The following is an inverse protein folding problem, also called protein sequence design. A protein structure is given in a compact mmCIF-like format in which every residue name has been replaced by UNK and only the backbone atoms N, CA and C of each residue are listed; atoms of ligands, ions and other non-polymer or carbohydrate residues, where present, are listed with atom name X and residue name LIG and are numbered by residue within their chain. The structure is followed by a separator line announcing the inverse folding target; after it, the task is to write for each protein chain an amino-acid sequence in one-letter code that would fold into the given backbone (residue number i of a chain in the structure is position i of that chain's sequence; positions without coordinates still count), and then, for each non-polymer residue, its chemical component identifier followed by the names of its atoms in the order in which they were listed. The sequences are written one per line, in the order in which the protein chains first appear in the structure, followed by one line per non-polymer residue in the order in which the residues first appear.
data_IF_503603389654
#
_entry.id   IF_503603389654
#
_cell.length_a   1.000
_cell.length_b   1.000
_cell.length_c   1.000
_cell.angle_alpha   90.00
_cell.angle_beta   90.00
_cell.angle_gamma   90.00
#
_symmetry.space_group_name_H-M   'P 1'
#
loop_
_entity.id
_entity.type
_entity.pdbx_description
1 polymer ?
#
# COMPACT_ATOMS: atom_id res chain seq x y z
N UNK A 1 -23.33 -2.22 27.32
CA UNK A 1 -23.00 -1.29 25.98
C UNK A 1 -22.71 -2.17 24.97
N UNK A 2 -23.29 -2.42 23.74
CA UNK A 2 -23.01 -3.24 23.20
C UNK A 2 -21.91 -2.42 22.42
N UNK A 3 -20.68 -2.70 22.21
CA UNK A 3 -19.66 -2.11 21.56
C UNK A 3 -19.99 -2.74 19.47
N UNK A 4 -20.42 -1.79 19.47
CA UNK A 4 -20.82 -1.87 17.90
C UNK A 4 -19.56 -2.45 17.00
N UNK A 5 -19.42 -3.34 16.24
CA UNK A 5 -17.78 -3.99 15.72
C UNK A 5 -17.79 -2.82 13.80
N UNK A 6 -16.47 -2.37 15.06
CA UNK A 6 -16.10 -1.07 13.90
C UNK A 6 -15.65 -2.18 12.54
N UNK A 7 -16.20 -1.98 11.50
CA UNK A 7 -15.88 -2.70 10.43
C UNK A 7 -14.88 -1.81 9.80
N UNK A 8 -13.45 -2.87 9.91
CA UNK A 8 -12.33 -2.42 9.58
C UNK A 8 -12.77 -2.00 7.67
N UNK A 9 -12.50 -0.94 7.23
CA UNK A 9 -12.46 -0.60 5.53
C UNK A 9 -11.76 -1.78 4.73
N UNK A 10 -11.91 -2.11 4.11
CA UNK A 10 -11.90 -3.29 3.06
C UNK A 10 -9.83 -2.74 2.54
N UNK A 11 -10.13 -1.56 2.34
CA UNK A 11 -8.69 -1.08 1.66
C UNK A 11 -8.15 -0.77 3.24
N UNK A 12 -8.43 -0.68 4.17
CA UNK A 12 -7.69 -0.52 5.45
C UNK A 12 -6.32 -1.83 5.45
N UNK A 13 -7.71 -2.56 5.74
CA UNK A 13 -7.17 -4.58 5.26
C UNK A 13 -6.04 -4.78 4.51
N UNK A 14 -6.28 -4.11 3.48
CA UNK A 14 -5.46 -4.66 1.82
C UNK A 14 -4.06 -3.66 2.27
N UNK A 15 -4.52 -2.67 2.49
CA UNK A 15 -3.06 -2.12 2.98
C UNK A 15 -2.04 -2.56 3.88
N UNK A 16 -2.87 -2.65 5.23
CA UNK A 16 -2.25 -3.46 6.06
C UNK A 16 -1.69 -4.84 5.53
N UNK A 17 -2.26 -5.78 5.25
CA UNK A 17 -1.66 -6.71 4.72
C UNK A 17 -0.59 -6.48 3.43
N UNK A 18 -0.57 -5.45 3.13
CA UNK A 18 0.19 -5.05 2.09
C UNK A 18 1.76 -4.73 2.96
N UNK A 19 1.88 -4.02 4.52
CA UNK A 19 2.93 -3.92 4.89
C UNK A 19 3.04 -5.08 5.57
N UNK A 20 2.51 -5.87 6.14
CA UNK A 20 3.51 -6.77 6.40
C UNK A 20 3.46 -7.95 5.64
N UNK A 21 3.47 -7.98 4.00
CA UNK A 21 3.88 -8.82 3.24
C UNK A 21 5.34 -8.76 3.21
N UNK A 22 6.15 -9.15 2.85
CA UNK A 22 7.72 -9.59 2.28
C UNK A 22 7.47 -8.97 1.11
N UNK A 23 6.27 -9.27 0.29
CA UNK A 23 6.49 -9.34 -1.42
C UNK A 23 5.38 -8.13 -1.74
N UNK A 24 6.18 -6.57 -2.73
CA UNK A 24 5.55 -5.70 -3.30
C UNK A 24 4.55 -6.59 -3.87
N UNK A 25 3.55 -5.36 -4.57
CA UNK A 25 2.47 -5.35 -5.61
C UNK A 25 3.41 -5.85 -6.82
N UNK A 26 4.24 -5.62 -7.39
CA UNK A 26 5.10 -5.82 -8.27
C UNK A 26 5.66 -6.94 -8.42
N UNK A 27 5.54 -8.02 -7.28
CA UNK A 27 6.24 -9.22 -7.20
C UNK A 27 7.69 -9.17 -6.66
N UNK A 28 8.13 -7.86 -6.42
CA UNK A 28 9.71 -8.13 -6.24
C UNK A 28 9.76 -8.38 -4.42
N UNK A 29 10.42 -8.37 -4.10
CA UNK A 29 10.98 -8.72 -2.56
C UNK A 29 10.84 -7.75 -2.36
N UNK A 30 10.70 -7.01 -0.90
CA UNK A 30 10.58 -6.06 -0.25
C UNK A 30 11.10 -6.26 1.30
N UNK A 31 11.22 -5.29 2.21
CA UNK A 31 11.26 -5.43 3.62
C UNK A 31 9.82 -5.99 4.16
N UNK A 32 9.74 -6.80 5.18
CA UNK A 32 8.41 -6.05 6.15
C UNK A 32 8.52 -4.92 6.67
N UNK A 33 7.05 -3.91 7.09
CA UNK A 33 7.26 -2.49 7.22
C UNK A 33 6.93 -2.08 5.94
N UNK A 34 7.58 -1.99 5.20
CA UNK A 34 7.64 -1.34 3.84
C UNK A 34 6.48 -1.47 3.05
N UNK A 35 5.80 -0.21 2.39
CA UNK A 35 4.80 -0.47 2.01
C UNK A 35 4.75 -1.27 0.08
N UNK A 36 6.08 -0.62 -0.40
CA UNK A 36 6.61 -0.92 -1.75
C UNK A 36 7.99 -1.43 -1.40
N UNK A 37 8.15 -2.17 -2.72
CA UNK A 37 10.09 -2.21 -2.32
C UNK A 37 10.91 -1.57 -3.51
N UNK A 38 12.08 -1.44 -3.03
CA UNK A 38 12.61 0.02 -3.28
C UNK A 38 12.77 0.01 -4.79
N UNK A 39 12.55 -0.43 -5.44
CA UNK A 39 12.28 -0.32 -7.00
C UNK A 39 11.12 0.55 -7.27
N UNK A 40 9.50 0.04 -6.59
CA UNK A 40 9.04 1.43 -6.82
C UNK A 40 8.29 2.09 -6.02
N UNK A 41 8.98 1.95 -4.93
CA UNK A 41 9.60 3.36 -3.83
C UNK A 41 9.89 4.83 -4.97
N UNK A 42 11.52 4.22 -5.20
CA UNK A 42 11.90 5.23 -6.18
C UNK A 42 11.89 5.39 -7.48
N UNK A 43 10.47 4.78 -7.99
CA UNK A 43 9.85 5.12 -8.75
C UNK A 43 8.65 6.45 -8.66
N UNK A 44 8.12 6.29 -7.65
CA UNK A 44 7.24 7.32 -7.08
C UNK A 44 8.29 9.13 -6.91
N UNK A 45 7.30 9.76 -7.61
CA UNK A 45 7.83 11.16 -7.12
C UNK A 45 8.11 11.26 -5.69
N UNK A 46 9.19 12.48 -5.28
CA UNK A 46 9.76 12.71 -4.03
C UNK A 46 8.48 13.02 -3.06
N UNK A 47 7.28 13.77 -3.90
CA UNK A 47 6.26 14.21 -2.43
C UNK A 47 5.50 13.08 -1.87
N UNK A 48 5.12 12.09 -3.10
CA UNK A 48 4.34 10.86 -2.98
C UNK A 48 5.15 10.06 -1.54
N UNK A 49 6.69 9.80 -1.88
CA UNK A 49 7.19 9.16 -0.92
C UNK A 49 7.39 9.77 0.19
N UNK A 50 6.91 11.13 0.39
CA UNK A 50 7.20 11.66 2.06
C UNK A 50 5.98 11.36 2.65
N UNK A 51 4.83 11.36 1.61
CA UNK A 51 3.48 11.52 2.51
C UNK A 51 3.24 10.31 2.59
N UNK A 52 3.71 8.70 2.23
CA UNK A 52 3.80 7.57 2.31
C UNK A 52 4.06 7.29 3.87
N UNK A 53 5.29 8.08 4.56
CA UNK A 53 5.60 8.00 5.72
C UNK A 53 5.25 8.95 6.61
N UNK A 54 5.12 10.34 6.46
CA UNK A 54 4.85 11.41 7.50
C UNK A 54 3.30 10.65 8.08
N UNK A 55 2.71 9.97 7.13
CA UNK A 55 1.09 9.79 7.32
C UNK A 55 0.62 8.34 8.27
N UNK A 56 1.22 7.80 8.67
CA UNK A 56 0.87 6.52 9.69
C UNK A 56 -0.42 6.99 10.39
N UNK A 57 -0.34 8.34 10.98
CA UNK A 57 -1.31 8.98 11.72
C UNK A 57 -2.56 9.17 11.31
N UNK A 58 -2.69 9.60 9.27
CA UNK A 58 -3.81 10.41 9.14
C UNK A 58 -4.03 10.17 7.12
N UNK A 59 -4.54 8.66 7.44
CA UNK A 59 -4.65 8.68 5.78
C UNK A 59 -3.81 7.95 4.86
N UNK A 60 -2.76 7.16 5.64
CA UNK A 60 -2.32 5.94 4.78
C UNK A 60 -2.19 5.94 4.06
N UNK A 61 -4.03 4.68 4.51
CA UNK A 61 -4.49 3.90 2.80
C UNK A 61 -4.86 4.98 1.76
N UNK A 62 -5.48 6.13 2.35
CA UNK A 62 -5.48 7.04 0.75
C UNK A 62 -4.22 7.12 0.03
N UNK A 63 -3.00 7.59 1.02
CA UNK A 63 -1.91 7.57 0.08
C UNK A 63 -1.25 6.17 -0.65
N UNK A 64 -1.26 5.51 0.51
CA UNK A 64 -1.15 3.74 -0.41
C UNK A 64 -2.10 3.38 -1.75
N UNK A 65 -3.02 3.81 -1.84
CA UNK A 65 -4.12 3.09 -3.04
C UNK A 65 -3.18 4.56 -4.16
N UNK A 66 -3.33 5.58 -3.88
CA UNK A 66 -2.56 6.62 -5.00
C UNK A 66 -1.27 6.42 -5.32
N UNK A 67 -0.32 5.58 -4.47
CA UNK A 67 0.50 5.47 -4.91
C UNK A 67 0.72 4.51 -5.71
N UNK A 68 -0.05 3.22 -5.17
CA UNK A 68 -0.36 2.00 -6.27
C UNK A 68 -1.07 2.54 -7.77
N UNK A 69 -2.22 3.54 -8.05
CA UNK A 69 -2.74 4.23 -8.57
C UNK A 69 -1.72 4.75 -9.91
N UNK A 70 -0.69 5.58 -9.41
CA UNK A 70 0.31 6.13 -9.88
C UNK A 70 1.45 4.76 -10.52
N UNK A 71 1.86 3.99 -9.41
CA UNK A 71 2.33 2.82 -10.32
C UNK A 71 2.16 1.86 -11.29
N UNK A 72 0.97 1.83 -11.22
CA UNK A 72 0.03 1.28 -12.47
C UNK A 72 -0.03 1.61 -13.67
N UNK A 73 -0.37 3.62 -13.32
CA UNK A 73 -0.40 4.33 -14.37
C UNK A 73 0.91 3.93 -15.58
N UNK A 74 1.68 4.51 -14.86
CA UNK A 74 3.28 5.50 -15.06
C UNK A 74 4.35 4.42 -15.16
N UNK A 75 4.14 2.84 -14.53
CA UNK A 75 4.81 2.16 -14.55
C UNK A 75 4.48 0.92 -15.20
N UNK A 76 3.15 0.45 -15.22
CA UNK A 76 2.88 -0.69 -15.46
C UNK A 76 3.24 -1.98 -14.38
N UNK A 77 3.04 -1.74 -12.85
CA UNK A 77 3.28 -2.63 -12.24
C UNK A 77 2.12 -2.18 -11.29
N UNK A 78 1.11 -3.43 -11.27
CA UNK A 78 0.07 -3.48 -10.77
C UNK A 78 0.24 -4.26 -9.16
N UNK A 79 -0.64 -4.13 -8.40
CA UNK A 79 -0.66 -5.04 -7.42
C UNK A 79 -1.17 -6.38 -7.66
N UNK A 80 -0.99 -7.44 -7.76
CA UNK A 80 -1.74 -8.69 -7.81
C UNK A 80 -2.19 -8.79 -6.72
N UNK A 81 -3.09 -7.82 -5.92
CA UNK A 81 -4.44 -8.20 -5.64
C UNK A 81 -4.82 -9.45 -6.04
N UNK A 82 -4.55 -10.57 -5.09
CA UNK A 82 -5.06 -11.76 -5.39
C UNK A 82 -6.22 -12.04 -5.90
N UNK A 83 -6.27 -12.46 -7.31
CA UNK A 83 -6.96 -13.10 -7.92
C UNK A 83 -7.34 -14.34 -7.07
N UNK A 84 -8.83 -14.27 -6.22
CA UNK A 84 -9.34 -15.22 -5.35
C UNK A 84 -10.07 -16.21 -6.37
N UNK A 85 -9.57 -16.91 -6.91
CA UNK A 85 -9.96 -18.32 -7.54
C UNK A 85 -10.62 -19.10 -6.31
#
# INVERSE_FOLDING_TARGET
MAVERQQIDPRTRQALAALRSDHCACGHHKRSEESFCRQCYHSLPAPMRSNLYATLRNGYVDFYFEAVDWLTKYTGRTPKAKEQA
#
